data_IF_528981796550
#
_entry.id   IF_528981796550
#
_cell.length_a   1.000
_cell.length_b   1.000
_cell.length_c   1.000
_cell.angle_alpha   90.00
_cell.angle_beta   90.00
_cell.angle_gamma   90.00
#
_symmetry.space_group_name_H-M   'P 1'
#
loop_
_entity.id
_entity.type
_entity.pdbx_description
1 polymer ?
#
# COMPACT_ATOMS: atom_id res chain seq x y z
N UNK A 1 25.30 1.43 19.58
CA UNK A 1 23.48 1.64 19.69
C UNK A 1 22.97 0.42 20.05
N UNK A 2 23.15 -0.51 19.13
CA UNK A 2 22.50 -1.67 19.44
C UNK A 2 23.01 -2.78 20.61
N UNK A 3 24.69 -2.40 20.95
CA UNK A 3 25.49 -2.69 22.21
C UNK A 3 24.60 -2.46 23.15
N UNK A 4 24.19 -1.24 23.13
CA UNK A 4 23.31 -0.37 24.55
C UNK A 4 22.14 -0.69 24.63
N UNK A 5 21.47 -0.77 23.58
CA UNK A 5 20.01 -1.10 23.79
C UNK A 5 20.00 -2.84 23.55
N UNK A 6 20.73 -3.65 23.98
CA UNK A 6 21.28 -5.29 24.12
C UNK A 6 19.90 -6.08 23.39
N UNK A 7 19.65 -5.55 21.80
CA UNK A 7 19.06 -5.81 21.43
C UNK A 7 19.09 -5.52 19.38
N UNK A 8 19.17 -6.02 18.57
CA UNK A 8 18.86 -5.47 16.79
C UNK A 8 18.01 -4.58 16.27
N UNK A 9 18.97 -3.13 16.64
CA UNK A 9 17.96 -2.07 16.52
C UNK A 9 17.28 -2.36 14.90
N UNK A 10 18.10 -3.05 14.13
CA UNK A 10 16.91 -3.55 12.88
C UNK A 10 17.19 -4.68 12.23
N UNK A 11 16.86 -6.16 11.82
CA UNK A 11 17.06 -7.07 10.94
C UNK A 11 17.80 -6.52 9.44
N UNK A 12 18.74 -7.40 8.90
CA UNK A 12 19.15 -7.28 7.53
C UNK A 12 17.82 -7.62 6.69
N UNK A 13 16.64 -7.16 7.18
CA UNK A 13 15.58 -7.30 6.03
C UNK A 13 15.35 -6.41 5.13
N UNK A 14 14.92 -7.18 4.08
CA UNK A 14 14.78 -6.25 3.24
C UNK A 14 13.19 -5.16 3.49
N UNK A 15 13.86 -4.01 2.84
CA UNK A 15 12.77 -2.83 2.92
C UNK A 15 11.73 -2.70 3.02
N UNK A 16 11.43 -3.41 1.74
CA UNK A 16 10.31 -3.25 1.09
C UNK A 16 9.01 -4.42 1.14
N UNK A 17 10.18 -5.03 2.16
CA UNK A 17 9.20 -6.74 3.01
C UNK A 17 8.86 -5.95 4.51
N UNK A 18 9.15 -4.88 4.49
CA UNK A 18 9.33 -4.24 5.53
C UNK A 18 8.31 -3.33 5.79
N UNK A 19 7.83 -2.55 4.54
CA UNK A 19 6.67 -1.84 3.75
C UNK A 19 5.40 -2.87 3.56
N UNK A 20 5.50 -4.21 2.76
CA UNK A 20 4.40 -4.86 2.55
C UNK A 20 3.93 -5.61 4.14
N UNK A 21 4.53 -5.22 4.99
CA UNK A 21 3.90 -5.70 6.30
C UNK A 21 2.65 -5.15 7.24
N UNK A 22 2.60 -4.06 7.53
CA UNK A 22 1.71 -2.99 7.96
C UNK A 22 0.59 -3.45 6.74
N UNK A 23 0.68 -3.19 5.93
CA UNK A 23 -0.26 -3.48 5.00
C UNK A 23 -1.18 -4.89 4.66
N UNK A 24 -0.66 -6.11 5.23
CA UNK A 24 -0.85 -7.62 5.00
C UNK A 24 -1.29 -7.30 6.78
N UNK A 25 -1.05 -7.21 7.45
CA UNK A 25 -1.42 -7.36 9.06
C UNK A 25 -2.94 -6.38 9.16
N UNK A 26 -2.61 -4.70 8.42
CA UNK A 26 -4.31 -4.18 7.95
C UNK A 26 -5.67 -5.02 7.39
N UNK A 27 -4.66 -5.69 6.24
CA UNK A 27 -5.80 -6.24 5.22
C UNK A 27 -6.29 -7.44 6.38
N UNK A 28 -5.91 -7.93 6.74
CA UNK A 28 -6.36 -9.35 8.03
C UNK A 28 -7.50 -8.91 8.90
N UNK A 29 -6.62 -7.87 9.41
CA UNK A 29 -7.48 -6.87 10.47
C UNK A 29 -9.17 -6.56 10.04
N UNK A 30 -8.59 -5.96 9.19
CA UNK A 30 -10.22 -5.39 8.74
C UNK A 30 -11.08 -6.34 7.96
N UNK A 31 -10.50 -7.60 7.29
CA UNK A 31 -11.02 -8.48 6.27
C UNK A 31 -11.89 -9.86 7.18
N UNK A 32 -11.35 -9.58 8.27
CA UNK A 32 -12.53 -10.28 9.34
C UNK A 32 -12.23 -11.35 9.50
N UNK A 33 -10.95 -12.36 9.83
CA UNK A 33 -10.08 -13.93 10.16
C UNK A 33 -11.10 -14.56 9.68
N UNK A 34 -9.87 -14.75 8.23
CA UNK A 34 -9.69 -16.20 7.40
C UNK A 34 -8.59 -16.74 7.88
N UNK A 35 -8.58 -17.78 9.06
CA UNK A 35 -7.70 -18.70 9.53
C UNK A 35 -6.41 -19.10 8.62
N UNK A 36 -5.45 -18.31 9.65
CA UNK A 36 -4.24 -19.06 9.09
C UNK A 36 -2.68 -18.04 8.57
N UNK A 37 -1.89 -17.95 8.61
CA UNK A 37 -0.70 -17.28 8.38
C UNK A 37 -0.19 -17.58 7.05
N UNK A 38 -0.84 -18.86 6.68
CA UNK A 38 -0.39 -20.07 5.60
C UNK A 38 -0.92 -19.57 4.50
N UNK A 39 -1.90 -19.07 4.30
CA UNK A 39 -3.02 -18.87 2.78
C UNK A 39 -3.10 -17.46 2.42
N UNK A 40 -2.44 -16.31 2.66
CA UNK A 40 -2.42 -14.96 1.82
C UNK A 40 -2.97 -15.11 0.46
N UNK A 41 -4.37 -15.95 0.15
CA UNK A 41 -5.09 -15.98 -1.22
C UNK A 41 -5.75 -14.26 -1.05
N UNK A 42 -4.95 -13.71 -1.68
CA UNK A 42 -5.25 -12.18 -1.90
C UNK A 42 -6.40 -12.16 -2.97
N UNK A 43 -7.57 -13.29 -3.27
CA UNK A 43 -8.41 -13.66 -4.22
C UNK A 43 -9.44 -13.53 -3.39
N UNK A 44 -9.65 -13.01 -1.76
CA UNK A 44 -10.81 -12.70 -0.55
C UNK A 44 -12.23 -12.92 -2.31
N UNK A 45 -12.86 -13.19 -2.12
CA UNK A 45 -14.38 -13.13 -3.42
C UNK A 45 -15.06 -12.43 -2.95
N UNK A 46 -15.14 -12.08 -1.42
CA UNK A 46 -16.11 -10.70 -0.56
C UNK A 46 -15.97 -9.34 -1.54
N UNK A 47 -14.21 -8.94 -1.25
CA UNK A 47 -13.85 -7.51 -1.73
C UNK A 47 -13.90 -7.81 -3.49
N UNK A 48 -13.64 -8.74 -4.13
CA UNK A 48 -13.56 -8.99 -5.39
C UNK A 48 -14.84 -9.24 -6.48
N UNK A 49 -15.39 -9.81 -5.54
CA UNK A 49 -17.06 -9.76 -5.94
C UNK A 49 -17.74 -9.38 -6.42
N UNK A 50 -17.77 -8.08 -6.07
CA UNK A 50 -18.56 -6.47 -6.12
C UNK A 50 -17.37 -6.13 -8.04
N UNK A 51 -17.38 -6.63 -8.76
CA UNK A 51 -16.39 -6.14 -9.85
C UNK A 51 -17.79 -5.67 -11.24
N UNK A 52 -18.34 -4.41 -10.71
CA UNK A 52 -19.19 -3.39 -11.37
C UNK A 52 -18.51 -2.97 -12.91
N UNK A 53 -18.94 -2.90 -14.23
CA UNK A 53 -18.62 -2.16 -15.07
C UNK A 53 -17.97 -1.05 -14.88
N UNK A 54 -17.24 -0.18 -15.14
CA UNK A 54 -16.54 1.00 -14.53
C UNK A 54 -17.40 2.02 -14.86
N UNK A 55 -18.37 2.48 -14.70
CA UNK A 55 -18.77 4.16 -14.90
C UNK A 55 -17.67 5.04 -14.51
N UNK A 56 -17.87 6.72 -15.49
CA UNK A 56 -16.59 7.37 -14.59
C UNK A 56 -17.69 8.03 -13.66
N UNK A 57 -16.46 7.80 -12.30
CA UNK A 57 -17.17 8.10 -11.00
C UNK A 57 -16.00 9.23 -10.33
N UNK A 58 -16.38 10.70 -10.40
CA UNK A 58 -15.41 11.79 -9.19
C UNK A 58 -15.65 11.12 -7.85
N UNK A 59 -15.03 11.02 -7.39
CA UNK A 59 -14.49 10.09 -5.56
C UNK A 59 -14.06 11.10 -5.01
N UNK A 60 -14.69 11.47 -3.69
CA UNK A 60 -13.86 12.01 -2.34
C UNK A 60 -12.32 11.72 -2.83
N UNK A 61 -11.27 13.22 -2.81
CA UNK A 61 -9.95 12.91 -3.10
C UNK A 61 -9.11 12.50 -1.40
N UNK A 62 -8.41 11.67 -1.87
CA UNK A 62 -7.68 11.61 -0.70
C UNK A 62 -6.14 12.19 -0.62
N UNK A 63 -6.32 12.84 0.28
CA UNK A 63 -4.67 13.64 0.12
C UNK A 63 -3.40 13.01 1.08
N UNK A 64 -2.96 12.87 0.00
CA UNK A 64 -1.49 12.18 -0.25
C UNK A 64 -0.21 13.10 -0.34
N UNK A 65 1.00 12.85 -0.05
CA UNK A 65 2.23 13.44 -0.32
C UNK A 65 2.84 12.46 -1.23
N UNK A 66 2.44 12.54 -2.66
CA UNK A 66 3.00 11.99 -3.75
C UNK A 66 4.39 11.64 -3.74
N UNK A 67 4.80 10.54 -3.94
CA UNK A 67 6.16 10.47 -4.74
C UNK A 67 7.10 11.11 -5.65
N UNK A 68 7.58 12.47 -5.88
CA UNK A 68 8.02 12.55 -7.53
C UNK A 68 8.69 11.77 -7.96
N UNK A 69 8.55 11.02 -9.11
CA UNK A 69 9.05 9.97 -9.93
C UNK A 69 9.97 10.79 -10.96
N UNK A 70 11.22 11.34 -11.13
CA UNK A 70 11.63 12.10 -11.99
C UNK A 70 11.70 11.35 -13.54
N UNK A 71 11.71 9.94 -13.54
CA UNK A 71 11.45 9.31 -14.78
C UNK A 71 10.41 8.22 -14.92
N UNK A 72 9.03 8.35 -14.94
CA UNK A 72 7.81 7.89 -15.55
C UNK A 72 8.24 6.68 -16.11
N UNK A 73 9.36 7.01 -17.56
CA UNK A 73 8.84 5.98 -18.59
C UNK A 73 9.97 5.15 -18.12
N UNK A 74 10.83 5.19 -17.52
CA UNK A 74 11.62 3.84 -16.92
C UNK A 74 11.29 2.75 -16.09
N UNK A 75 9.70 3.38 -15.69
CA UNK A 75 9.00 2.45 -14.52
C UNK A 75 8.24 0.92 -15.50
N UNK A 76 8.36 -0.03 -14.71
CA UNK A 76 7.64 -0.59 -15.09
C UNK A 76 5.92 -0.82 -15.03
N UNK A 77 5.18 -1.20 -15.93
CA UNK A 77 4.00 -1.21 -16.36
C UNK A 77 2.90 -1.27 -14.59
N UNK A 78 3.60 -2.56 -13.89
CA UNK A 78 3.22 -2.10 -12.61
C UNK A 78 2.96 -0.89 -11.98
N UNK A 79 4.12 -0.47 -11.92
CA UNK A 79 4.72 0.58 -10.89
C UNK A 79 4.07 2.15 -11.33
N UNK A 80 4.07 2.04 -12.52
CA UNK A 80 3.62 3.10 -13.57
C UNK A 80 1.38 3.00 -12.90
N UNK A 81 1.58 2.19 -12.95
CA UNK A 81 -0.02 1.90 -12.30
C UNK A 81 -0.20 2.42 -11.10
N UNK A 82 0.68 1.97 -10.03
CA UNK A 82 0.66 2.20 -9.26
C UNK A 82 0.67 3.78 -8.80
N UNK A 83 1.86 4.45 -9.20
CA UNK A 83 1.56 6.05 -9.09
C UNK A 83 0.64 6.35 -10.11
N UNK A 84 0.33 6.24 -11.01
CA UNK A 84 -0.92 6.82 -12.00
C UNK A 84 -2.39 6.89 -11.32
N UNK A 85 -2.42 5.37 -10.66
CA UNK A 85 -3.88 5.34 -9.69
C UNK A 85 -3.65 6.54 -8.57
N UNK A 86 -2.90 6.41 -8.17
CA UNK A 86 -2.44 7.22 -6.54
C UNK A 86 -2.82 8.77 -6.81
N UNK A 87 -2.02 9.40 -8.12
CA UNK A 87 -2.63 10.35 -8.51
C UNK A 87 -3.74 10.80 -8.62
N UNK A 88 -4.44 9.46 -9.74
CA UNK A 88 -5.62 9.81 -9.82
C UNK A 88 -6.64 9.65 -8.22
N UNK A 89 -6.10 8.84 -7.32
CA UNK A 89 -6.66 8.92 -5.80
C UNK A 89 -6.98 10.12 -5.58
N UNK A 90 -5.49 10.94 -5.11
CA UNK A 90 -5.42 12.12 -4.88
C UNK A 90 -6.24 13.45 -5.55
N UNK A 91 -6.35 13.37 -6.46
CA UNK A 91 -7.22 14.64 -7.62
C UNK A 91 -8.33 13.94 -7.15
N UNK A 92 -9.01 13.24 -6.93
CA UNK A 92 -10.54 12.61 -7.11
C UNK A 92 -11.07 11.91 -8.41
N UNK A 93 -9.98 12.05 -9.52
CA UNK A 93 -10.65 12.03 -10.96
C UNK A 93 -9.85 10.82 -11.43
N UNK A 94 -10.27 9.61 -11.95
CA UNK A 94 -9.76 8.90 -12.87
C UNK A 94 -9.74 8.82 -13.83
N UNK A 95 -8.92 8.71 -15.31
CA UNK A 95 -9.34 8.58 -16.51
C UNK A 95 -9.80 7.28 -16.71
N UNK A 96 -10.29 6.77 -17.71
CA UNK A 96 -10.96 5.63 -18.13
C UNK A 96 -10.24 4.81 -18.52
N UNK A 97 -9.23 5.13 -19.77
CA UNK A 97 -7.91 4.90 -20.12
C UNK A 97 -7.09 3.81 -19.11
N UNK A 98 -7.00 4.43 -17.52
CA UNK A 98 -6.18 3.94 -16.49
C UNK A 98 -7.09 3.00 -15.49
N UNK A 99 -8.52 3.40 -15.52
CA UNK A 99 -9.70 2.30 -14.94
C UNK A 99 -9.42 0.87 -15.54
N UNK A 100 -9.81 0.76 -16.95
CA UNK A 100 -9.71 -0.09 -17.82
C UNK A 100 -8.34 -1.09 -18.10
N UNK A 101 -7.24 -0.10 -17.80
CA UNK A 101 -5.77 -0.79 -17.71
C UNK A 101 -6.01 -2.02 -16.65
N UNK A 102 -4.87 -3.13 -17.62
CA UNK A 102 -4.96 -4.63 -16.54
C UNK A 102 -3.72 -4.11 -15.79
N UNK A 103 -3.51 -3.85 -14.69
CA UNK A 103 -2.68 -3.61 -13.77
C UNK A 103 -1.10 -4.58 -13.89
N UNK A 104 -1.06 -5.51 -14.99
CA UNK A 104 -0.21 -6.42 -15.20
C UNK A 104 -0.84 -7.90 -14.79
N UNK A 105 -0.23 -8.94 -15.97
CA UNK A 105 -0.16 -10.20 -15.53
C UNK A 105 1.18 -10.92 -15.11
N UNK A 106 2.31 -10.54 -14.88
CA UNK A 106 3.47 -10.63 -14.03
C UNK A 106 4.22 -9.55 -13.46
N UNK A 107 4.31 -9.40 -12.47
CA UNK A 107 5.09 -8.62 -11.42
C UNK A 107 6.34 -9.89 -10.45
N UNK A 108 7.78 -9.04 -10.37
CA UNK A 108 8.35 -9.69 -9.35
C UNK A 108 7.76 -9.65 -7.98
N UNK A 109 7.06 -8.73 -7.53
CA UNK A 109 6.82 -8.15 -5.95
C UNK A 109 5.52 -8.74 -6.40
N UNK A 110 5.14 -10.08 -5.11
CA UNK A 110 3.61 -10.47 -5.00
C UNK A 110 2.95 -9.47 -3.82
N UNK A 111 3.16 -8.38 -3.24
CA UNK A 111 2.76 -7.28 -2.74
C UNK A 111 1.94 -6.11 -3.50
N UNK A 112 2.66 -5.53 -4.50
CA UNK A 112 2.42 -4.92 -5.66
C UNK A 112 1.26 -4.99 -6.29
N UNK A 113 1.03 -6.34 -6.52
CA UNK A 113 0.00 -6.48 -7.72
C UNK A 113 -1.71 -6.44 -6.39
N UNK A 114 -1.47 -7.17 -5.30
CA UNK A 114 -2.36 -7.24 -4.70
C UNK A 114 -2.58 -5.48 -4.29
N UNK A 115 -1.80 -4.55 -3.66
CA UNK A 115 -2.00 -3.37 -3.77
C UNK A 115 -2.82 -2.82 -5.36
N UNK A 116 -2.19 -3.08 -6.49
CA UNK A 116 -3.11 -2.10 -7.53
C UNK A 116 -4.44 -2.92 -7.93
N UNK A 117 -4.42 -4.13 -7.63
CA UNK A 117 -5.96 -4.78 -7.69
C UNK A 117 -6.86 -3.75 -6.33
N UNK A 118 -6.03 -3.85 -5.08
CA UNK A 118 -7.10 -3.43 -4.05
C UNK A 118 -7.42 -1.53 -4.62
N UNK A 119 -6.65 -1.11 -5.30
CA UNK A 119 -6.58 0.52 -5.93
C UNK A 119 -7.68 0.39 -7.03
N UNK A 120 -7.68 -0.70 -8.05
CA UNK A 120 -8.71 -0.52 -9.39
C UNK A 120 -9.86 -0.66 -8.60
N UNK A 121 -10.42 -1.49 -8.14
CA UNK A 121 -11.73 -1.84 -7.20
C UNK A 121 -12.37 -0.66 -6.69
N UNK A 122 -11.26 0.72 -6.57
CA UNK A 122 -12.03 2.01 -5.93
C UNK A 122 -12.40 2.84 -6.93
N UNK A 123 -11.67 3.25 -7.83
CA UNK A 123 -12.31 4.07 -8.87
C UNK A 123 -13.75 3.96 -9.36
N UNK A 124 -14.47 2.74 -9.72
CA UNK A 124 -15.82 2.71 -9.61
C UNK A 124 -17.21 3.10 -8.73
N UNK A 125 -16.26 3.16 -7.18
CA UNK A 125 -17.46 2.57 -6.29
C UNK A 125 -17.57 4.04 -5.72
N UNK A 126 -19.28 4.43 -5.96
CA UNK A 126 -19.62 5.63 -5.11
C UNK A 126 -19.62 5.35 -3.89
N UNK A 127 -19.97 3.81 -3.24
CA UNK A 127 -19.98 4.07 -1.81
C UNK A 127 -18.87 2.74 -1.08
N UNK A 128 -17.53 3.00 -1.21
CA UNK A 128 -16.49 1.91 -0.66
C UNK A 128 -16.94 1.79 1.11
N UNK A 129 -16.86 0.79 1.26
CA UNK A 129 -16.93 0.20 2.35
C UNK A 129 -16.07 0.93 3.63
N UNK A 130 -16.10 1.32 4.87
CA UNK A 130 -15.38 2.07 5.45
C UNK A 130 -13.86 0.98 5.59
N UNK A 131 -14.06 -0.30 5.95
CA UNK A 131 -12.97 -1.75 5.71
C UNK A 131 -11.75 -0.73 4.46
N UNK A 132 -12.55 -0.99 3.49
CA UNK A 132 -11.64 -0.80 2.23
C UNK A 132 -11.28 0.52 1.89
N UNK A 133 -12.25 1.65 2.55
CA UNK A 133 -11.26 3.24 2.63
C UNK A 133 -10.14 3.10 3.26
N UNK A 134 -10.30 2.54 4.84
CA UNK A 134 -9.26 2.22 5.58
C UNK A 134 -7.63 1.99 4.81
N UNK A 135 -7.50 0.56 3.49
CA UNK A 135 -6.30 -0.04 2.98
C UNK A 135 -5.93 1.14 2.37
N UNK A 136 -7.09 1.65 1.47
CA UNK A 136 -7.10 2.29 0.31
C UNK A 136 -5.97 3.68 1.33
N UNK A 137 -6.49 4.43 2.03
CA UNK A 137 -5.76 5.59 2.59
C UNK A 137 -4.26 5.25 3.15
N UNK A 138 -4.31 3.92 3.66
CA UNK A 138 -3.18 3.08 3.94
C UNK A 138 -2.12 2.90 2.89
N UNK A 139 -2.92 2.40 1.92
CA UNK A 139 -1.42 2.51 0.40
C UNK A 139 -1.30 3.64 0.31
N UNK A 140 -2.13 4.94 -0.22
CA UNK A 140 -1.73 5.93 -0.71
C UNK A 140 -0.89 7.06 0.04
N UNK A 141 -1.36 7.03 1.48
CA UNK A 141 -0.27 7.35 2.49
C UNK A 141 0.87 7.25 3.04
N UNK A 142 0.68 5.38 3.02
CA UNK A 142 1.95 4.91 3.85
C UNK A 142 2.82 3.72 2.88
N UNK A 143 2.19 3.10 2.11
CA UNK A 143 2.66 2.06 1.23
C UNK A 143 3.53 2.71 0.20
N UNK A 144 2.68 3.41 -0.94
CA UNK A 144 3.44 3.60 -2.14
C UNK A 144 4.20 5.05 -1.75
N UNK A 145 4.25 5.97 -1.08
CA UNK A 145 5.51 7.08 -0.99
C UNK A 145 6.85 6.02 -0.40
N UNK A 146 6.70 5.12 0.78
CA UNK A 146 7.45 4.17 1.26
C UNK A 146 8.22 3.76 -0.10
N UNK A 147 7.54 2.46 -0.84
CA UNK A 147 7.75 2.00 -1.75
C UNK A 147 8.46 2.72 -2.86
N UNK A 148 8.30 3.46 -3.14
CA UNK A 148 9.05 4.11 -3.98
C UNK A 148 10.27 5.03 -4.07
N UNK A 149 10.23 5.77 -2.32
CA UNK A 149 11.34 5.89 -1.09
C UNK A 149 12.40 4.77 -1.69
N UNK A 150 12.16 3.72 -1.43
CA UNK A 150 12.95 2.15 -0.55
C UNK A 150 13.58 2.07 -2.50
N UNK A 151 12.91 1.87 -3.44
CA UNK A 151 13.45 1.88 -5.09
C UNK A 151 13.88 3.04 -5.50
N UNK A 152 13.99 4.32 -5.18
CA UNK A 152 14.79 5.30 -5.40
C UNK A 152 16.50 5.43 -4.73
N UNK A 153 16.18 4.96 -3.63
CA UNK A 153 17.42 4.10 -2.97
C UNK A 153 17.64 3.00 -2.05
N UNK A 154 17.88 1.92 -2.94
CA UNK A 154 17.83 0.65 -2.31
C UNK A 154 18.53 0.31 -0.99
N UNK A 155 19.65 1.38 -0.64
CA UNK A 155 20.72 0.67 0.38
C UNK A 155 20.24 0.90 2.00
N UNK A 156 21.16 -0.06 2.15
CA UNK A 156 20.66 -0.60 4.12
C UNK A 156 21.04 0.88 4.61
N UNK A 157 21.83 1.46 4.65
CA UNK A 157 22.11 3.24 5.13
C UNK A 157 20.59 4.13 5.29
N UNK A 158 20.21 3.82 4.67
CA UNK A 158 18.33 4.32 4.53
C UNK A 158 17.14 3.47 5.50
N UNK A 159 17.89 2.65 6.13
CA UNK A 159 16.70 1.84 6.67
C UNK A 159 15.86 2.12 7.89
N UNK A 160 16.60 3.14 8.69
CA UNK A 160 16.51 3.99 9.64
C UNK A 160 15.87 4.91 9.66
N UNK A 161 16.01 5.57 8.33
CA UNK A 161 15.25 6.69 7.95
C UNK A 161 13.96 6.26 7.39
N UNK A 162 13.88 4.98 6.64
CA UNK A 162 12.25 4.16 6.14
C UNK A 162 11.66 4.07 6.97
N UNK A 163 12.35 3.32 8.05
CA UNK A 163 10.80 2.84 9.47
C UNK A 163 10.79 4.12 10.26
N UNK A 164 11.63 5.28 10.61
CA UNK A 164 11.17 6.38 10.82
C UNK A 164 9.96 7.10 10.09
N UNK A 165 10.50 7.30 8.79
CA UNK A 165 8.90 7.74 7.93
C UNK A 165 7.81 6.55 8.02
N UNK A 166 7.94 5.52 8.14
CA UNK A 166 6.87 4.60 8.27
C UNK A 166 5.99 4.95 9.43
N UNK A 167 6.32 5.31 10.85
CA UNK A 167 5.68 5.62 11.95
C UNK A 167 4.89 7.10 11.44
N UNK A 168 5.95 7.84 11.02
CA UNK A 168 5.36 9.21 10.95
C UNK A 168 3.78 9.11 9.80
N UNK A 169 4.38 8.39 8.98
CA UNK A 169 3.20 8.32 7.89
C UNK A 169 1.97 7.75 8.11
N UNK A 170 2.25 6.36 9.58
CA UNK A 170 1.26 5.87 10.38
C UNK A 170 0.24 6.30 11.08
N UNK A 171 1.08 7.79 11.73
CA UNK A 171 0.22 8.70 12.78
C UNK A 171 -0.97 8.66 12.62
N UNK A 172 -1.53 8.95 11.29
CA UNK A 172 -3.08 9.25 11.33
C UNK A 172 -4.10 8.72 11.46
N UNK A 173 -3.63 7.44 11.49
CA UNK A 173 -4.33 6.27 11.68
C UNK A 173 -4.98 6.33 13.32
N UNK A 174 -6.48 5.58 13.57
CA UNK A 174 -7.37 5.25 14.63
C UNK A 174 -6.05 4.29 15.61
N UNK A 175 -6.48 5.00 17.27
CA UNK A 175 -5.88 3.56 18.08
C UNK A 175 -5.83 2.11 17.68
N UNK A 176 -7.09 1.78 17.39
CA UNK A 176 -7.61 0.53 17.01
C UNK A 176 -6.71 0.03 15.78
N UNK A 177 -6.75 0.92 15.18
CA UNK A 177 -5.53 0.63 13.45
C UNK A 177 -3.73 0.76 13.87
N UNK A 178 -3.91 1.18 14.71
CA UNK A 178 -2.47 1.59 15.51
C UNK A 178 -2.08 0.31 16.18
N UNK A 179 -2.94 0.07 17.21
CA UNK A 179 -2.53 -1.69 17.53
C UNK A 179 -2.55 -2.59 16.75
N UNK A 180 -2.81 -2.79 15.66
CA UNK A 180 -2.34 -3.51 14.63
C UNK A 180 -1.46 -3.50 14.09
N UNK A 181 -0.94 -2.11 13.88
CA UNK A 181 0.20 -1.80 12.77
C UNK A 181 1.62 -1.46 14.12
N UNK A 182 1.44 -0.66 14.60
CA UNK A 182 2.26 -0.33 15.64
C UNK A 182 3.42 -1.32 16.04
N UNK A 183 3.11 -2.80 16.18
CA UNK A 183 3.93 -3.84 16.56
C UNK A 183 4.19 -4.60 15.51
N UNK A 184 3.96 -3.98 14.45
CA UNK A 184 4.49 -5.11 13.36
C UNK A 184 5.58 -3.83 12.45
N UNK A 185 5.70 -2.68 12.65
CA UNK A 185 6.66 -1.52 12.52
C UNK A 185 7.88 -1.86 13.45
N UNK A 186 6.92 -1.87 14.76
CA UNK A 186 8.74 -2.29 16.02
C UNK A 186 9.30 -3.75 15.63
N UNK A 187 8.46 -4.28 15.01
CA UNK A 187 9.61 -5.98 14.72
C UNK A 187 10.28 -6.10 13.77
N UNK A 188 10.46 -4.81 12.90
CA UNK A 188 11.16 -4.84 12.02
C UNK A 188 12.35 -4.80 11.93
#
# INVERSE_FOLDING_TARGET
MELILNRPLQWFMCQLHANELPLRHLFVHVDGTTIGAQKLHWQNRKIVGRMREVTLVSFTPIECTLCEVTKKKDLSTERLYLMEICEAINCGHCRESLSKRNPGKVCNSRGLRATNRILRLCVPNENPSEAFLTLMTFVVRVYEPLWFKIKAKPFLIYGAQYLHQSIVLSHYLSSDLKDVIDPVIKRN
#
